data_IF_389413139786
#
_entry.id   IF_389413139786
#
_cell.length_a   1.000
_cell.length_b   1.000
_cell.length_c   1.000
_cell.angle_alpha   90.00
_cell.angle_beta   90.00
_cell.angle_gamma   90.00
#
_symmetry.space_group_name_H-M   'P 1'
#
loop_
_entity.id
_entity.type
_entity.pdbx_description
1 polymer ?
#
# COMPACT_ATOMS: atom_id res chain seq x y z
N UNK A 1 4.61 -26.40 -13.16
CA UNK A 1 5.82 -26.00 -12.43
C UNK A 1 6.00 -26.09 -11.08
N UNK A 2 7.71 -26.07 -11.18
CA UNK A 2 8.31 -26.30 -9.51
C UNK A 2 7.48 -25.45 -8.45
N UNK A 3 7.26 -25.89 -7.23
CA UNK A 3 7.13 -25.21 -5.93
C UNK A 3 7.42 -23.81 -5.64
N UNK A 4 8.91 -24.06 -6.15
CA UNK A 4 9.84 -22.97 -5.83
C UNK A 4 9.88 -21.75 -7.19
N UNK A 5 9.27 -22.21 -8.54
CA UNK A 5 9.06 -20.84 -9.16
C UNK A 5 7.69 -20.57 -9.43
N UNK A 6 6.64 -21.56 -8.47
CA UNK A 6 5.79 -20.81 -8.49
C UNK A 6 5.59 -19.12 -7.15
N UNK A 7 5.85 -19.70 -6.85
CA UNK A 7 6.69 -18.92 -4.88
C UNK A 7 6.96 -17.77 -5.37
N UNK A 8 8.16 -17.98 -5.84
CA UNK A 8 9.19 -16.66 -6.56
C UNK A 8 7.93 -16.00 -7.63
N UNK A 9 7.28 -16.19 -8.14
CA UNK A 9 6.21 -15.47 -9.17
C UNK A 9 5.37 -15.02 -7.98
N UNK A 10 4.52 -15.38 -7.39
CA UNK A 10 3.59 -15.18 -6.08
C UNK A 10 4.40 -13.86 -5.72
N UNK A 11 5.54 -14.19 -5.22
CA UNK A 11 6.39 -12.97 -4.34
C UNK A 11 6.61 -11.79 -5.16
N UNK A 12 7.14 -11.61 -6.02
CA UNK A 12 7.26 -10.73 -6.69
C UNK A 12 5.92 -10.10 -7.51
N UNK A 13 4.77 -10.88 -7.86
CA UNK A 13 3.76 -9.77 -7.91
C UNK A 13 3.23 -9.33 -6.65
N UNK A 14 3.29 -9.98 -5.44
CA UNK A 14 2.64 -9.32 -4.25
C UNK A 14 3.88 -7.88 -4.06
N UNK A 15 5.13 -8.10 -4.18
CA UNK A 15 5.90 -6.96 -3.84
C UNK A 15 5.23 -5.70 -5.15
N UNK A 16 5.00 -5.92 -6.13
CA UNK A 16 4.25 -5.00 -7.01
C UNK A 16 3.67 -4.33 -6.95
N UNK A 17 2.15 -5.02 -6.58
CA UNK A 17 1.28 -4.59 -5.88
C UNK A 17 1.52 -3.62 -4.64
N UNK A 18 2.00 -4.14 -3.74
CA UNK A 18 2.33 -3.68 -2.33
C UNK A 18 2.92 -1.99 -2.63
N UNK A 19 4.06 -1.77 -3.50
CA UNK A 19 4.27 -0.94 -3.74
C UNK A 19 3.66 0.12 -4.60
N UNK A 20 2.92 -0.42 -5.80
CA UNK A 20 1.87 0.40 -6.42
C UNK A 20 0.61 1.06 -5.64
N UNK A 21 0.32 0.02 -4.62
CA UNK A 21 -0.91 0.76 -3.68
C UNK A 21 -0.46 1.64 -2.92
N UNK A 22 0.75 2.52 -3.23
CA UNK A 22 0.78 3.65 -2.22
C UNK A 22 1.08 5.08 -3.13
N UNK A 23 0.71 4.74 -4.67
CA UNK A 23 -0.05 5.74 -5.54
C UNK A 23 -0.99 6.22 -5.41
N UNK A 24 -1.79 5.44 -4.74
CA UNK A 24 -3.63 5.35 -4.32
C UNK A 24 -3.52 6.28 -3.32
N UNK A 25 -2.80 6.86 -2.76
CA UNK A 25 -3.11 7.45 -1.61
C UNK A 25 -3.12 9.07 -1.84
N UNK A 26 -4.32 9.54 -1.44
CA UNK A 26 -4.79 10.97 -1.52
C UNK A 26 -4.00 11.68 -0.91
N UNK A 27 -3.57 13.01 -1.18
CA UNK A 27 -2.64 13.98 -0.54
C UNK A 27 -4.15 14.66 0.33
N UNK A 28 -3.59 15.13 1.58
CA UNK A 28 -4.58 16.09 2.20
C UNK A 28 -4.86 17.27 1.61
N UNK A 29 -6.14 17.90 1.86
CA UNK A 29 -6.50 18.61 0.99
C UNK A 29 -6.06 20.61 1.52
N UNK A 30 -5.04 20.20 2.55
CA UNK A 30 -4.68 21.40 2.71
C UNK A 30 -3.06 21.09 4.01
N UNK A 31 -2.70 22.32 3.94
CA UNK A 31 -1.48 22.24 4.88
C UNK A 31 -1.15 22.11 6.70
N UNK A 32 -3.06 21.96 7.24
CA UNK A 32 -2.85 21.47 8.17
C UNK A 32 -3.01 20.31 9.02
N UNK A 33 -3.07 20.30 10.17
CA UNK A 33 -2.54 18.63 11.55
C UNK A 33 -4.40 18.16 10.92
N UNK A 34 -5.33 19.23 10.91
CA UNK A 34 -6.80 18.75 11.05
C UNK A 34 -6.62 17.87 9.48
N UNK A 35 -6.07 18.26 8.25
CA UNK A 35 -6.28 17.91 6.94
C UNK A 35 -5.47 16.59 7.04
N UNK A 36 -4.31 16.80 7.88
CA UNK A 36 -3.44 15.46 7.86
C UNK A 36 -4.13 14.48 8.88
N UNK A 37 -5.22 14.44 9.88
CA UNK A 37 -6.30 13.63 10.16
C UNK A 37 -6.82 13.31 9.59
N UNK A 38 -7.45 13.77 8.72
CA UNK A 38 -8.75 13.10 7.66
C UNK A 38 -7.80 12.17 7.21
N UNK A 39 -7.03 12.41 6.19
CA UNK A 39 -6.65 11.14 5.43
C UNK A 39 -6.08 10.14 6.35
N UNK A 40 -6.15 10.08 7.96
CA UNK A 40 -5.30 9.09 8.48
C UNK A 40 -5.93 7.68 8.54
N UNK A 41 -7.47 7.43 8.38
CA UNK A 41 -8.02 6.05 7.89
C UNK A 41 -7.18 5.45 6.15
N UNK A 42 -7.18 6.28 5.44
CA UNK A 42 -6.34 6.06 4.36
C UNK A 42 -4.94 5.39 4.30
N UNK A 43 -4.36 6.37 4.96
CA UNK A 43 -3.04 5.68 5.61
C UNK A 43 -3.10 4.15 5.89
N UNK A 44 -3.73 4.25 7.23
CA UNK A 44 -3.74 3.12 8.09
C UNK A 44 -4.15 1.73 7.24
N UNK A 45 -5.07 1.83 6.66
CA UNK A 45 -5.25 0.90 5.62
C UNK A 45 -4.53 0.74 4.59
N UNK A 46 -3.93 1.17 4.12
CA UNK A 46 -2.86 1.27 3.20
C UNK A 46 -1.38 0.61 3.84
N UNK A 47 -1.24 0.91 5.62
CA UNK A 47 -0.20 0.05 6.66
C UNK A 47 -0.40 -1.55 6.66
N UNK A 48 -1.81 -1.32 7.24
CA UNK A 48 -2.28 -2.55 7.25
C UNK A 48 -2.46 -3.68 6.12
N UNK A 49 -2.42 -3.30 5.07
CA UNK A 49 -2.17 -3.91 3.75
C UNK A 49 -0.72 -4.61 3.23
N UNK A 50 0.03 -3.97 4.30
CA UNK A 50 1.61 -4.38 4.45
C UNK A 50 1.55 -5.83 5.14
N UNK A 51 0.59 -6.20 6.51
CA UNK A 51 0.78 -6.93 7.22
C UNK A 51 -0.20 -8.21 7.46
#
# INVERSE_FOLDING_TARGET
MSPGRMEAFSDGVLAIIITVMVLQLRQPNGASWKDLAATAPSLLAYVLSFV
#
